data_IF_667786434404
#
_entry.id   IF_667786434404
#
_cell.length_a   1.000
_cell.length_b   1.000
_cell.length_c   1.000
_cell.angle_alpha   90.00
_cell.angle_beta   90.00
_cell.angle_gamma   90.00
#
_symmetry.space_group_name_H-M   'P 1'
#
loop_
_entity.id
_entity.type
_entity.pdbx_description
1 polymer ?
#
# COMPACT_ATOMS: atom_id res chain seq x y z
N UNK A 1 -22.38 -5.47 -18.03
CA UNK A 1 -21.99 -6.45 -18.15
C UNK A 1 -21.35 -7.09 -16.79
N UNK A 2 -19.47 -6.76 -17.27
CA UNK A 2 -18.66 -7.02 -16.48
C UNK A 2 -18.97 -6.27 -14.71
N UNK A 3 -19.35 -5.10 -14.77
CA UNK A 3 -19.46 -4.81 -13.67
C UNK A 3 -20.32 -5.39 -12.90
N UNK A 4 -21.59 -6.44 -13.47
CA UNK A 4 -22.24 -6.93 -12.47
C UNK A 4 -22.43 -8.52 -12.20
N UNK A 5 -21.46 -8.99 -13.21
CA UNK A 5 -20.11 -10.33 -12.92
C UNK A 5 -20.17 -10.10 -11.61
N UNK A 6 -18.97 -9.48 -11.63
CA UNK A 6 -17.88 -9.10 -10.20
C UNK A 6 -18.63 -8.48 -9.39
N UNK A 7 -20.12 -8.30 -8.82
CA UNK A 7 -20.79 -7.77 -7.98
C UNK A 7 -21.34 -9.26 -7.31
N UNK A 8 -22.20 -9.96 -8.53
CA UNK A 8 -22.84 -11.35 -8.45
C UNK A 8 -21.91 -12.31 -8.08
N UNK A 9 -20.71 -12.28 -8.83
CA UNK A 9 -19.36 -13.35 -7.93
C UNK A 9 -19.03 -13.03 -6.59
N UNK A 10 -18.76 -12.00 -5.97
CA UNK A 10 -18.52 -11.43 -4.83
C UNK A 10 -19.58 -11.91 -3.66
N UNK A 11 -21.08 -11.50 -4.39
CA UNK A 11 -22.08 -11.90 -3.40
C UNK A 11 -22.67 -13.55 -3.60
N UNK A 12 -22.07 -14.15 -4.19
CA UNK A 12 -22.02 -15.91 -4.75
C UNK A 12 -20.90 -16.32 -3.34
N UNK A 13 -20.01 -15.32 -3.41
CA UNK A 13 -18.66 -16.11 -2.44
C UNK A 13 -19.32 -15.67 -0.99
N UNK A 14 -19.99 -15.03 -0.33
CA UNK A 14 -19.74 -14.33 0.63
C UNK A 14 -21.54 -14.90 1.17
N UNK A 15 -22.70 -15.24 0.19
CA UNK A 15 -23.82 -15.76 0.63
C UNK A 15 -23.16 -17.51 0.87
N UNK A 16 -22.90 -18.18 0.17
CA UNK A 16 -23.10 -19.39 -0.54
C UNK A 16 -21.87 -20.24 0.51
N UNK A 17 -20.42 -19.65 0.59
CA UNK A 17 -19.73 -19.90 1.10
C UNK A 17 -18.93 -19.10 2.27
N UNK A 18 -19.52 -18.00 3.10
CA UNK A 18 -19.08 -17.30 4.12
C UNK A 18 -18.31 -17.11 4.16
N UNK A 19 -17.40 -16.36 2.80
CA UNK A 19 -15.97 -15.58 3.26
C UNK A 19 -16.36 -13.98 3.90
N UNK A 20 -15.05 -13.92 4.35
CA UNK A 20 -15.29 -13.00 5.68
C UNK A 20 -14.70 -11.37 5.02
N UNK A 21 -14.02 -11.66 3.54
CA UNK A 21 -13.15 -10.39 3.48
C UNK A 21 -12.92 -10.90 2.19
N UNK A 22 -12.45 -9.89 0.99
CA UNK A 22 -11.98 -9.76 -0.79
C UNK A 22 -10.82 -9.01 -0.28
N UNK A 23 -9.82 -9.67 -0.97
CA UNK A 23 -8.30 -9.02 -1.70
C UNK A 23 -8.48 -8.67 -3.10
N UNK A 24 -8.71 -7.74 -3.69
CA UNK A 24 -8.79 -7.69 -5.22
C UNK A 24 -6.93 -7.77 -5.91
N UNK A 25 -7.04 -8.44 -7.09
CA UNK A 25 -5.74 -8.26 -7.51
C UNK A 25 -5.76 -7.07 -8.27
N UNK A 26 -4.70 -6.94 -8.56
CA UNK A 26 -5.03 -5.08 -9.65
C UNK A 26 -5.59 -4.28 -9.67
N UNK A 27 -6.41 -3.94 -8.31
CA UNK A 27 -7.86 -3.08 -8.06
C UNK A 27 -7.52 -1.55 -8.76
N UNK A 28 -6.33 -1.22 -8.79
CA UNK A 28 -6.41 0.11 -9.71
C UNK A 28 -6.86 -0.36 -11.39
N UNK A 29 -6.74 -1.55 -12.05
CA UNK A 29 -7.83 -1.61 -12.95
C UNK A 29 -8.73 -2.07 -13.05
N UNK A 30 -9.84 -1.90 -12.02
CA UNK A 30 -11.09 -1.88 -11.75
C UNK A 30 -11.50 -0.56 -11.34
N UNK A 31 -12.85 -0.33 -12.21
CA UNK A 31 -13.64 1.21 -11.57
C UNK A 31 -13.81 1.50 -10.38
N UNK A 32 -13.52 2.46 -9.83
CA UNK A 32 -13.68 3.10 -8.39
C UNK A 32 -15.25 2.54 -7.85
N UNK A 33 -15.91 2.77 -8.74
CA UNK A 33 -17.61 2.68 -8.80
C UNK A 33 -18.31 1.42 -8.91
N UNK A 34 -16.92 -0.08 -9.07
CA UNK A 34 -17.83 -1.06 -8.92
C UNK A 34 -17.09 -1.51 -7.90
N UNK A 35 -16.23 -1.25 -7.01
CA UNK A 35 -15.73 -1.63 -5.78
C UNK A 35 -16.36 -0.80 -4.75
N UNK A 36 -17.70 0.56 -4.99
CA UNK A 36 -17.82 0.79 -4.20
C UNK A 36 -19.36 0.39 -3.84
N UNK A 37 -19.56 -0.04 -5.43
CA UNK A 37 -21.29 -0.50 -5.45
C UNK A 37 -20.98 -2.19 -4.75
N UNK A 38 -19.96 -2.86 -4.83
CA UNK A 38 -19.67 -3.92 -4.59
C UNK A 38 -19.79 -3.83 -3.08
N UNK A 39 -19.05 -3.20 -1.97
CA UNK A 39 -19.10 -3.21 -0.90
C UNK A 39 -20.29 -2.69 -0.10
N UNK A 40 -20.97 -1.71 -1.13
CA UNK A 40 -22.45 -1.28 -0.58
C UNK A 40 -23.46 -2.27 -0.74
N UNK A 41 -23.40 -3.68 -1.91
CA UNK A 41 -23.94 -4.33 -1.93
C UNK A 41 -23.98 -5.76 -0.88
N UNK A 42 -22.34 -5.94 -0.68
CA UNK A 42 -22.50 -6.64 0.28
C UNK A 42 -22.76 -6.17 1.99
N UNK A 43 -22.22 -4.91 2.33
CA UNK A 43 -22.76 -4.50 3.38
C UNK A 43 -24.00 -4.35 3.49
N UNK A 44 -24.91 -4.94 2.39
CA UNK A 44 -26.62 -4.64 2.50
C UNK A 44 -26.91 -6.05 3.43
N UNK A 45 -26.00 -7.10 3.34
CA UNK A 45 -26.47 -8.73 3.63
C UNK A 45 -27.16 -8.64 5.15
N UNK A 46 -27.49 -9.44 5.52
CA UNK A 46 -28.49 -9.29 7.17
C UNK A 46 -28.01 -10.37 7.50
N UNK A 47 -27.99 -11.25 8.65
CA UNK A 47 -27.81 -12.73 9.27
C UNK A 47 -29.12 -13.43 9.38
N UNK A 48 -30.26 -12.62 9.27
CA UNK A 48 -31.41 -12.82 8.82
C UNK A 48 -32.22 -13.33 8.10
N UNK A 49 -31.89 -12.72 6.79
CA UNK A 49 -31.83 -12.85 5.17
C UNK A 49 -31.24 -13.22 4.24
N UNK A 50 -29.70 -13.05 4.55
CA UNK A 50 -28.94 -13.49 3.97
C UNK A 50 -28.03 -14.60 4.75
N UNK A 51 -28.09 -15.07 5.95
CA UNK A 51 -27.55 -16.04 6.79
C UNK A 51 -26.14 -15.21 7.13
N UNK A 52 -25.55 -14.05 6.19
CA UNK A 52 -24.81 -13.71 7.18
C UNK A 52 -24.40 -12.11 7.31
N UNK A 53 -23.98 -11.70 8.69
CA UNK A 53 -23.72 -10.08 8.24
C UNK A 53 -22.50 -9.59 7.83
N UNK A 54 -22.94 -8.92 6.42
CA UNK A 54 -22.34 -8.41 5.76
C UNK A 54 -21.32 -6.91 5.73
N UNK A 55 -21.68 -6.16 7.44
CA UNK A 55 -21.01 -5.14 8.26
C UNK A 55 -19.82 -5.78 8.15
N UNK A 56 -19.52 -6.87 8.61
CA UNK A 56 -18.22 -6.96 8.85
C UNK A 56 -16.84 -7.47 8.24
N UNK A 57 -17.61 -7.51 6.77
CA UNK A 57 -16.77 -7.92 5.46
C UNK A 57 -16.02 -6.93 4.99
N UNK A 58 -14.81 -7.02 4.88
CA UNK A 58 -13.95 -6.20 4.65
C UNK A 58 -13.12 -6.14 3.34
N UNK A 59 -13.03 -5.53 2.22
CA UNK A 59 -12.17 -4.56 0.90
C UNK A 59 -11.13 -4.40 1.19
N UNK A 60 -10.17 -4.85 0.94
CA UNK A 60 -9.10 -4.12 0.09
C UNK A 60 -8.38 -4.88 -1.36
N UNK A 61 -7.30 -4.16 -1.51
CA UNK A 61 -6.20 -4.98 -2.97
C UNK A 61 -5.13 -3.47 -3.19
N UNK A 62 -4.85 -4.03 -4.65
CA UNK A 62 -4.00 -4.21 -4.62
C UNK A 62 -4.12 -2.39 -5.73
N UNK A 63 -3.67 -1.22 -5.14
CA UNK A 63 -4.57 -0.01 -5.81
C UNK A 63 -3.13 0.57 -6.76
N UNK A 64 -2.32 0.25 -7.24
CA UNK A 64 -1.13 0.49 -8.38
C UNK A 64 -1.76 0.78 -9.80
N UNK A 65 -1.21 2.47 -9.95
CA UNK A 65 -1.90 2.91 -10.98
C UNK A 65 -0.80 3.27 -12.17
N UNK A 66 -0.98 1.84 -13.23
CA UNK A 66 -0.02 1.89 -14.18
C UNK A 66 -0.87 1.53 -15.81
N UNK A 67 -0.35 1.18 -17.07
CA UNK A 67 -0.98 0.91 -17.80
C UNK A 67 -2.08 1.84 -18.62
N UNK A 68 -2.87 1.48 -19.47
CA UNK A 68 -4.17 2.36 -20.31
C UNK A 68 -5.05 2.71 -19.07
N UNK A 69 -5.19 2.37 -17.71
CA UNK A 69 -5.84 3.11 -16.35
C UNK A 69 -5.41 3.84 -16.03
N UNK A 70 -3.94 4.52 -16.24
CA UNK A 70 -3.22 5.46 -15.56
C UNK A 70 -4.01 6.93 -15.60
N UNK A 71 -3.59 7.91 -14.62
CA UNK A 71 -4.24 8.81 -14.55
C UNK A 71 -5.86 9.21 -14.97
N UNK A 72 -6.56 7.93 -14.58
CA UNK A 72 -8.08 7.85 -15.03
C UNK A 72 -8.22 7.61 -16.24
N UNK A 73 -7.35 6.91 -17.34
CA UNK A 73 -7.71 6.89 -18.91
C UNK A 73 -8.57 6.56 -19.21
N UNK A 74 -8.94 5.47 -18.46
CA UNK A 74 -10.49 4.62 -18.82
C UNK A 74 -11.55 5.21 -17.71
N UNK A 75 -11.62 5.89 -16.84
CA UNK A 75 -12.60 6.42 -15.65
C UNK A 75 -11.34 6.68 -14.38
N UNK A 76 -12.57 6.90 -13.58
CA UNK A 76 -12.03 6.96 -12.12
C UNK A 76 -11.84 5.52 -11.72
N UNK A 77 -10.43 4.93 -11.96
CA UNK A 77 -9.82 3.81 -11.04
C UNK A 77 -10.16 3.47 -9.84
N UNK A 78 -10.14 2.35 -9.34
CA UNK A 78 -9.80 1.64 -7.99
C UNK A 78 -8.39 2.17 -7.45
N UNK A 79 -7.49 3.34 -7.71
CA UNK A 79 -6.15 3.37 -7.51
C UNK A 79 -5.96 3.99 -6.10
N UNK A 80 -4.95 3.64 -5.37
CA UNK A 80 -4.92 4.43 -4.22
C UNK A 80 -5.24 5.78 -3.64
N UNK A 81 -4.83 6.82 -4.50
CA UNK A 81 -5.30 7.76 -4.76
C UNK A 81 -6.70 8.38 -4.63
N UNK A 82 -7.62 7.78 -5.56
CA UNK A 82 -8.74 7.72 -5.58
C UNK A 82 -9.82 7.30 -4.82
N UNK A 83 -8.93 5.75 -3.80
CA UNK A 83 -9.63 5.21 -2.75
C UNK A 83 -9.68 6.28 -1.44
N UNK A 84 -9.27 7.18 -1.47
CA UNK A 84 -9.43 8.16 0.17
C UNK A 84 -11.25 8.15 0.55
N UNK A 85 -11.83 7.78 1.44
CA UNK A 85 -13.02 7.96 2.27
C UNK A 85 -13.74 6.90 1.75
N UNK A 86 -13.53 6.10 1.03
CA UNK A 86 -14.07 4.80 0.27
C UNK A 86 -14.38 3.75 1.64
N UNK A 87 -13.31 3.54 2.49
CA UNK A 87 -12.67 2.43 3.60
C UNK A 87 -12.37 1.50 2.93
N UNK A 88 -12.06 1.12 1.72
CA UNK A 88 -11.92 -0.24 0.78
C UNK A 88 -10.29 0.05 1.10
N UNK A 89 -8.97 -0.61 1.45
CA UNK A 89 -7.67 -0.85 1.88
C UNK A 89 -7.31 -0.93 0.50
N UNK A 90 -5.76 -0.34 0.79
CA UNK A 90 -4.93 -1.04 -0.36
C UNK A 90 -3.30 -0.91 0.30
N UNK A 91 -2.54 -1.57 -0.50
CA UNK A 91 -1.21 -2.11 -0.08
C UNK A 91 -0.59 -0.71 -0.14
N UNK A 92 -0.17 -1.08 1.10
CA UNK A 92 0.84 0.71 1.36
C UNK A 92 2.35 0.06 0.76
N UNK A 93 3.00 0.20 -0.42
CA UNK A 93 4.48 -0.16 -0.75
C UNK A 93 5.38 0.95 0.12
N UNK A 94 4.68 2.40 0.38
CA UNK A 94 5.53 2.88 0.83
C UNK A 94 6.36 2.74 2.20
N UNK A 95 6.00 2.42 2.76
CA UNK A 95 6.63 1.75 4.28
C UNK A 95 7.21 0.36 4.02
N UNK A 96 6.95 -0.41 2.80
CA UNK A 96 7.66 -1.97 2.54
C UNK A 96 8.82 -1.04 2.11
N UNK A 97 8.83 -0.06 0.89
CA UNK A 97 9.94 -0.32 -0.05
C UNK A 97 11.03 0.73 1.13
N UNK A 98 10.43 1.64 2.22
CA UNK A 98 11.15 2.64 2.91
C UNK A 98 11.90 1.63 4.16
N UNK A 99 11.50 0.76 4.43
CA UNK A 99 11.72 -0.16 5.11
C UNK A 99 13.05 -1.31 5.05
N UNK A 100 12.49 -2.10 3.52
CA UNK A 100 13.78 -3.06 3.15
C UNK A 100 14.84 -2.65 2.26
N UNK A 101 14.54 -1.25 1.75
CA UNK A 101 14.97 -0.46 0.44
C UNK A 101 15.03 -0.55 -0.65
N UNK A 102 15.00 0.30 -1.67
CA UNK A 102 15.09 0.42 -2.88
C UNK A 102 13.22 0.24 -3.34
N UNK A 103 13.45 -0.76 -4.24
CA UNK A 103 12.13 -1.13 -4.90
C UNK A 103 12.17 -2.30 -5.61
N UNK A 104 11.00 -3.14 -5.76
CA UNK A 104 11.20 -4.56 -6.72
C UNK A 104 11.75 -4.46 -7.92
N UNK A 105 11.56 -3.22 -8.49
CA UNK A 105 12.45 -3.19 -9.89
C UNK A 105 13.31 -2.19 -9.47
N UNK A 106 14.40 -2.16 -8.60
CA UNK A 106 15.52 -1.28 -8.66
C UNK A 106 16.81 -2.64 -8.10
N UNK A 107 17.75 -2.04 -8.05
CA UNK A 107 18.55 -3.06 -7.32
C UNK A 107 19.05 -3.78 -6.14
N UNK A 108 18.75 -4.65 -6.84
CA UNK A 108 18.58 -5.75 -5.03
C UNK A 108 19.06 -5.40 -4.00
N UNK A 109 20.72 -4.86 -3.89
CA UNK A 109 21.29 -4.55 -2.99
C UNK A 109 21.33 -2.97 -2.22
N UNK A 110 19.97 -2.42 -2.98
CA UNK A 110 20.13 -0.76 -2.16
C UNK A 110 19.28 -1.07 -0.67
N UNK A 111 19.98 -0.84 0.33
CA UNK A 111 19.85 -0.64 1.60
C UNK A 111 18.75 -0.14 2.14
N UNK A 112 18.20 0.23 3.23
CA UNK A 112 16.71 0.47 3.15
C UNK A 112 16.90 0.74 4.83
N UNK A 113 15.79 1.05 5.83
CA UNK A 113 15.72 1.22 7.42
C UNK A 113 16.12 0.03 7.85
N UNK A 114 15.91 -0.66 7.63
CA UNK A 114 16.37 -2.00 8.72
C UNK A 114 17.29 -3.23 7.36
N UNK A 115 17.82 -2.86 6.51
CA UNK A 115 18.75 -4.11 5.84
C UNK A 115 20.04 -3.21 5.65
N UNK A 116 20.58 -2.07 7.09
CA UNK A 116 21.57 -1.94 6.71
C UNK A 116 22.29 -0.65 6.30
N UNK A 117 21.55 0.35 5.77
CA UNK A 117 21.74 1.22 5.06
C UNK A 117 22.39 2.69 5.97
N UNK A 118 23.66 2.97 5.80
CA UNK A 118 24.35 3.98 6.10
C UNK A 118 25.12 3.08 7.46
N UNK A 119 24.53 2.57 8.46
CA UNK A 119 24.92 1.83 10.06
C UNK A 119 25.70 0.22 9.46
N UNK A 120 25.48 -0.25 8.62
CA UNK A 120 25.67 -1.45 8.42
C UNK A 120 26.00 -1.93 6.69
N UNK A 121 26.88 -0.98 5.86
CA UNK A 121 26.76 -0.97 4.59
C UNK A 121 27.23 -2.18 3.84
N UNK A 122 26.43 -2.66 2.58
CA UNK A 122 26.98 -3.70 2.18
C UNK A 122 28.08 -3.56 1.03
N UNK A 123 27.81 -3.76 -0.66
CA UNK A 123 28.46 -3.88 -0.76
C UNK A 123 28.60 -3.24 -2.26
N UNK A 124 27.11 -2.67 -2.09
CA UNK A 124 26.52 -1.42 -3.12
C UNK A 124 26.48 0.06 -2.71
N UNK A 125 27.20 0.20 -3.38
CA UNK A 125 27.25 1.90 -3.63
C UNK A 125 26.13 2.89 -3.82
N UNK A 126 25.97 3.27 -2.35
CA UNK A 126 24.78 4.16 -2.13
C UNK A 126 25.31 5.54 -2.49
N UNK A 127 26.21 5.58 -2.58
CA UNK A 127 26.72 7.48 -2.84
C UNK A 127 27.56 7.90 -1.40
N UNK A 128 27.81 8.79 -1.12
CA UNK A 128 28.34 10.06 -0.48
C UNK A 128 27.67 9.38 1.14
N UNK A 129 28.37 9.58 2.08
CA UNK A 129 27.55 9.73 3.30
C UNK A 129 26.46 10.75 3.64
N UNK A 130 26.82 11.64 3.16
CA UNK A 130 25.55 12.88 3.20
C UNK A 130 24.18 12.11 2.01
N UNK A 131 24.12 11.41 1.00
CA UNK A 131 23.15 10.82 0.66
C UNK A 131 22.70 9.87 1.34
N UNK A 132 23.39 9.29 1.44
CA UNK A 132 23.07 8.14 2.58
C UNK A 132 22.09 8.26 3.75
N UNK A 133 22.80 9.71 4.59
CA UNK A 133 21.73 10.05 6.01
C UNK A 133 20.55 10.57 5.12
N UNK A 134 20.77 11.25 4.21
CA UNK A 134 19.26 11.95 3.51
C UNK A 134 18.28 10.56 3.16
N UNK A 135 18.28 9.48 2.53
CA UNK A 135 18.06 8.64 2.26
C UNK A 135 17.75 7.79 3.63
N UNK A 136 18.55 7.80 4.46
CA UNK A 136 17.79 6.82 5.95
C UNK A 136 16.81 7.83 6.80
N UNK A 137 16.79 9.09 7.01
CA UNK A 137 16.14 10.24 7.44
C UNK A 137 14.97 10.36 6.46
N UNK A 138 15.16 10.26 4.93
CA UNK A 138 13.74 10.12 4.16
C UNK A 138 13.43 8.72 4.77
N UNK A 139 13.40 7.79 4.56
CA UNK A 139 12.80 6.13 4.92
C UNK A 139 12.22 6.29 6.32
N UNK A 140 13.16 7.15 6.94
CA UNK A 140 11.99 6.78 8.69
C UNK A 140 11.23 7.94 8.49
N UNK A 141 10.92 9.31 7.82
CA UNK A 141 9.92 9.93 7.65
C UNK A 141 8.46 8.82 7.00
N UNK A 142 8.69 8.18 5.31
CA UNK A 142 8.11 7.30 5.42
C UNK A 142 7.14 5.91 6.18
N UNK A 143 8.25 5.51 6.88
CA UNK A 143 7.89 4.43 8.08
C UNK A 143 7.04 4.96 9.09
N UNK A 144 7.31 5.90 9.05
CA UNK A 144 6.74 6.86 10.51
C UNK A 144 5.18 7.33 9.98
N UNK A 145 5.28 7.77 8.90
CA UNK A 145 3.68 8.28 8.31
C UNK A 145 2.80 6.97 8.20
N UNK A 146 3.56 5.57 7.14
CA UNK A 146 3.07 4.65 7.37
C UNK A 146 2.56 4.17 8.91
N UNK A 147 3.01 3.92 9.93
CA UNK A 147 3.15 3.72 11.36
C UNK A 147 1.86 4.42 11.93
N UNK A 148 1.62 5.71 11.00
CA UNK A 148 0.64 6.52 11.32
C UNK A 148 -0.77 6.35 10.00
N UNK A 149 -0.75 4.67 9.89
CA UNK A 149 -1.32 4.72 9.09
C UNK A 149 -2.36 5.44 7.57
N UNK A 150 -0.65 5.93 7.21
CA UNK A 150 -0.99 6.57 5.85
C UNK A 150 -1.69 8.09 5.51
N UNK A 151 -1.87 8.11 6.55
CA UNK A 151 -3.27 9.24 6.60
C UNK A 151 -2.62 10.89 6.38
N UNK A 152 -3.29 10.84 5.66
CA UNK A 152 -2.88 12.27 4.68
C UNK A 152 -2.51 13.66 5.50
N UNK A 153 -3.66 13.81 6.25
CA UNK A 153 -3.89 14.83 7.31
C UNK A 153 -3.43 14.40 8.71
N UNK A 154 -2.45 13.47 8.96
CA UNK A 154 -1.75 13.40 9.71
C UNK A 154 -0.91 14.14 10.37
N UNK A 155 -0.51 14.74 11.79
CA UNK A 155 0.85 15.67 11.58
C UNK A 155 1.45 14.85 12.33
N UNK A 156 2.73 15.29 11.67
CA UNK A 156 4.42 14.70 11.91
C UNK A 156 5.38 15.40 12.18
N UNK A 157 6.45 15.20 13.09
CA UNK A 157 7.95 16.05 12.37
C UNK A 157 8.20 15.38 11.49
N UNK A 158 8.86 16.11 10.36
CA UNK A 158 9.69 15.32 9.49
C UNK A 158 11.31 15.27 10.25
N UNK A 159 12.56 14.98 9.21
CA UNK A 159 13.52 15.04 9.70
C UNK A 159 14.13 16.23 9.52
N UNK A 160 14.05 17.22 9.20
CA UNK A 160 13.83 18.54 9.43
C UNK A 160 13.83 19.32 10.95
N UNK A 161 12.95 18.49 11.28
CA UNK A 161 12.09 18.93 12.51
C UNK A 161 11.25 19.97 12.41
N UNK A 162 10.70 19.85 11.31
CA UNK A 162 9.23 20.67 10.89
C UNK A 162 8.09 20.05 10.64
N UNK A 163 7.00 20.75 11.61
CA UNK A 163 5.83 20.06 11.52
C UNK A 163 4.84 20.19 9.75
N UNK A 164 4.65 18.62 9.48
CA UNK A 164 3.94 18.55 8.17
C UNK A 164 2.64 17.47 8.34
N UNK A 165 2.15 17.99 7.54
CA UNK A 165 1.15 16.92 7.11
C UNK A 165 1.56 15.26 6.63
N UNK A 166 0.67 13.96 6.62
CA UNK A 166 1.75 12.99 5.97
C UNK A 166 1.21 13.16 4.55
N UNK A 167 0.89 13.77 3.88
CA UNK A 167 0.51 14.15 2.40
C UNK A 167 1.64 15.72 2.17
N UNK A 168 2.48 15.85 2.83
CA UNK A 168 3.43 16.67 2.61
C UNK A 168 4.48 16.20 2.75
N UNK A 169 4.87 14.87 2.55
CA UNK A 169 5.68 14.18 3.07
C UNK A 169 5.88 13.39 1.63
N UNK A 170 6.93 13.61 1.06
CA UNK A 170 7.11 13.38 -0.29
C UNK A 170 7.78 12.02 -0.71
N UNK A 171 7.75 11.58 -1.79
CA UNK A 171 8.58 10.55 -2.50
C UNK A 171 9.42 11.10 -3.67
N UNK A 172 10.74 10.54 -4.19
CA UNK A 172 11.44 10.94 -5.09
C UNK A 172 11.33 11.90 -6.35
N UNK A 173 9.83 11.34 -6.60
CA UNK A 173 8.74 11.61 -8.08
C UNK A 173 7.94 12.82 -7.87
N UNK A 174 7.98 13.39 -6.69
CA UNK A 174 7.15 14.53 -5.93
C UNK A 174 5.38 13.72 -5.33
N UNK A 175 5.68 12.39 -5.69
CA UNK A 175 4.53 12.01 -5.52
C UNK A 175 4.13 12.06 -4.20
N UNK A 176 2.77 12.27 -3.44
CA UNK A 176 2.72 11.94 -1.36
C UNK A 176 3.15 10.75 -1.10
N UNK A 177 3.41 10.35 -0.17
CA UNK A 177 4.05 9.22 0.82
C UNK A 177 2.07 8.58 1.06
N UNK A 178 1.43 9.79 2.22
CA UNK A 178 0.36 9.60 2.17
C UNK A 178 -0.77 9.74 1.52
N UNK A 179 -1.84 8.49 1.55
CA UNK A 179 -3.14 9.09 0.40
C UNK A 179 -4.09 8.43 1.41
N UNK A 180 -4.19 7.74 2.69
CA UNK A 180 -5.43 7.23 3.21
C UNK A 180 -6.26 8.33 4.02
N UNK A 181 -7.30 8.44 3.98
CA UNK A 181 -8.66 9.69 4.54
C UNK A 181 -8.69 8.53 6.20
N UNK A 182 -8.26 7.29 5.97
CA UNK A 182 -8.98 6.65 7.00
C UNK A 182 -7.86 5.35 7.11
N UNK A 183 -7.51 5.11 8.55
CA UNK A 183 -6.74 3.68 8.97
C UNK A 183 -6.56 2.83 8.30
N UNK A 184 -8.07 2.44 8.00
CA UNK A 184 -8.86 1.38 7.86
C UNK A 184 -8.38 0.76 5.78
N UNK A 185 -7.80 2.12 5.25
CA UNK A 185 -7.54 2.11 3.93
C UNK A 185 -6.25 1.83 3.65
N UNK A 186 -5.42 1.85 4.88
CA UNK A 186 -4.06 1.45 4.49
C UNK A 186 -3.84 -0.22 4.93
N UNK A 187 -3.09 -1.20 4.15
CA UNK A 187 -2.35 -2.52 4.46
C UNK A 187 -1.20 -1.83 4.62
N UNK A 188 -0.69 -1.88 5.32
CA UNK A 188 0.88 -1.98 5.73
C UNK A 188 1.34 -3.23 5.52
N UNK A 189 2.69 -3.53 5.05
CA UNK A 189 3.28 -4.75 5.02
C UNK A 189 4.80 -4.36 4.35
N UNK A 190 5.57 -5.96 4.99
CA UNK A 190 7.35 -5.65 4.12
C UNK A 190 7.33 -6.72 3.35
N UNK A 191 6.58 -7.78 3.15
CA UNK A 191 6.50 -9.11 2.30
C UNK A 191 5.21 -9.46 2.06
N UNK A 192 5.18 -10.50 0.50
CA UNK A 192 4.11 -11.00 0.16
C UNK A 192 4.20 -12.26 -0.41
N UNK A 193 3.40 -12.72 -1.11
CA UNK A 193 3.70 -14.09 -1.86
C UNK A 193 4.72 -13.61 -3.38
N UNK A 194 4.46 -12.25 -3.89
CA UNK A 194 5.34 -11.88 -4.93
C UNK A 194 6.70 -11.23 -4.71
N UNK A 195 7.66 -11.34 -5.25
CA UNK A 195 9.13 -11.05 -4.56
C UNK A 195 9.54 -11.73 -4.02
N UNK A 196 10.96 -11.07 -3.54
CA UNK A 196 11.49 -12.36 -2.48
C UNK A 196 10.85 -12.16 -1.04
N UNK A 197 10.64 -13.45 -0.76
CA UNK A 197 10.57 -13.08 0.73
C UNK A 197 11.20 -11.99 1.81
N UNK A 198 11.11 -12.50 2.76
CA UNK A 198 11.48 -11.58 4.41
C UNK A 198 12.74 -12.02 4.21
N UNK A 199 13.05 -13.26 4.93
CA UNK A 199 14.21 -13.72 4.92
C UNK A 199 15.46 -13.30 4.00
N UNK A 200 14.55 -13.91 2.72
CA UNK A 200 15.07 -13.83 1.41
C UNK A 200 16.30 -12.01 0.90
N UNK A 201 15.32 -11.26 0.84
CA UNK A 201 15.40 -10.02 0.66
C UNK A 201 16.36 -9.26 2.27
N UNK A 202 16.08 -9.68 3.40
CA UNK A 202 17.18 -9.32 4.38
C UNK A 202 18.97 -10.03 4.39
N UNK A 203 18.33 -11.26 3.89
CA UNK A 203 19.70 -11.57 3.47
C UNK A 203 20.74 -11.32 2.56
N UNK A 204 20.15 -10.74 1.61
CA UNK A 204 20.65 -10.35 0.42
C UNK A 204 20.97 -9.15 0.11
N UNK A 205 20.09 -8.42 1.13
CA UNK A 205 20.66 -6.88 1.71
C UNK A 205 21.54 -6.66 2.54
N UNK A 206 22.06 -7.53 3.70
CA UNK A 206 22.65 -7.45 4.99
C UNK A 206 24.21 -8.18 5.09
N UNK A 207 24.07 -9.03 3.31
CA UNK A 207 25.59 -10.18 3.16
C UNK A 207 26.50 -8.30 3.32
N UNK A 208 27.50 -8.47 3.81
CA UNK A 208 28.74 -8.22 3.06
C UNK A 208 29.53 -8.82 2.21
N UNK A 209 29.79 -9.52 1.60
CA UNK A 209 30.65 -10.51 0.18
C UNK A 209 32.15 -9.83 0.92
N UNK A 210 32.44 -10.97 1.68
CA UNK A 210 34.01 -10.35 2.22
C UNK A 210 34.52 -11.16 0.68
#
# INVERSE_FOLDING_TARGET
MVDRLIRDDLLNWVVNYKVDGFRFDLMGHIMKATIVNAKSAIGSLRKETDGVDGSRIYLYGEGWNFGEVAENGRGINASQFNLGGTGIGSFNDRIRDATLGGSPFGHPLQQGFITGLLLQPNAHDHGSEATQELMLSTAKNHILTGMAANLKDYMLTNHEGKEVKGSEVLMHDATPVAYASLPTETINYVSAHDNETLFDIISLKVIKQI
#
